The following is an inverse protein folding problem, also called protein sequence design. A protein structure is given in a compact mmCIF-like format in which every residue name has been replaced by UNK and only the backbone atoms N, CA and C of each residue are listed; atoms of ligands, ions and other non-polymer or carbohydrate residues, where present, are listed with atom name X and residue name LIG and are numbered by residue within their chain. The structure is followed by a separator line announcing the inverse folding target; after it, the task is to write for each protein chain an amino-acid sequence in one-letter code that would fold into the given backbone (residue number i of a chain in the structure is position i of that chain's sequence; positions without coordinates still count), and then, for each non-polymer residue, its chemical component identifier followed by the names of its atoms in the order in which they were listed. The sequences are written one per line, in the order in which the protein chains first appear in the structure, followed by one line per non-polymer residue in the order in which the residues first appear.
data_IF_340600984673
#
_entry.id   IF_340600984673
#
_cell.length_a   1.000
_cell.length_b   1.000
_cell.length_c   1.000
_cell.angle_alpha   90.00
_cell.angle_beta   90.00
_cell.angle_gamma   90.00
#
_symmetry.space_group_name_H-M   'P 1'
#
loop_
_entity.id
_entity.type
_entity.pdbx_description
1 polymer ?
#
# COMPACT_ATOMS: atom_id res chain seq x y z
N UNK A 1 20.11 6.93 18.37
CA UNK A 1 18.84 6.57 17.68
C UNK A 1 18.30 4.71 17.81
N UNK A 2 19.18 4.15 18.71
CA UNK A 2 18.70 3.10 18.49
C UNK A 2 17.54 2.51 19.72
N UNK A 3 17.00 3.31 20.46
CA UNK A 3 16.03 2.78 21.61
C UNK A 3 14.66 2.93 20.56
N UNK A 4 14.37 3.77 19.73
CA UNK A 4 13.30 3.72 18.92
C UNK A 4 12.85 1.90 17.94
N UNK A 5 14.32 1.49 17.59
CA UNK A 5 14.23 0.27 16.94
C UNK A 5 14.07 -0.77 17.85
N UNK A 6 14.76 -0.88 19.03
CA UNK A 6 13.82 -1.71 19.73
C UNK A 6 12.83 -2.05 20.69
N UNK A 7 12.43 -0.76 20.35
CA UNK A 7 10.76 -0.81 20.98
C UNK A 7 9.89 -0.97 19.92
N UNK A 8 10.40 -1.01 18.35
CA UNK A 8 9.49 -1.20 17.52
C UNK A 8 9.22 -2.71 17.28
N UNK A 9 11.02 -3.51 17.35
CA UNK A 9 10.62 -4.92 17.51
C UNK A 9 10.49 -5.87 18.04
N UNK A 10 10.11 -5.02 19.78
CA UNK A 10 9.17 -5.61 20.51
C UNK A 10 8.34 -5.55 20.37
N UNK A 11 7.45 -4.53 20.12
CA UNK A 11 6.12 -4.45 19.60
C UNK A 11 5.32 -4.97 18.46
N UNK A 12 6.20 -5.72 17.69
CA UNK A 12 6.38 -6.42 16.96
C UNK A 12 6.07 -7.87 17.23
N UNK A 13 7.14 -8.57 18.05
CA UNK A 13 7.24 -9.16 18.68
C UNK A 13 5.24 -9.53 19.87
N UNK A 14 5.02 -8.72 20.30
CA UNK A 14 4.17 -8.74 21.60
C UNK A 14 2.58 -8.74 20.52
N UNK A 15 3.10 -9.04 19.57
CA UNK A 15 1.76 -8.92 18.62
C UNK A 15 0.91 -8.17 18.94
N UNK A 16 1.29 -6.53 19.50
CA UNK A 16 0.67 -5.44 19.48
C UNK A 16 0.06 -4.74 18.33
N UNK A 17 1.05 -5.21 16.94
CA UNK A 17 0.90 -5.29 15.38
C UNK A 17 0.12 -6.16 15.13
N UNK A 18 -0.93 -6.21 14.68
CA UNK A 18 -1.88 -7.41 14.49
C UNK A 18 -1.44 -8.13 12.76
N UNK A 19 -1.08 -8.89 12.60
CA UNK A 19 -0.71 -9.48 11.53
C UNK A 19 -2.13 -9.57 10.87
N UNK A 20 -2.53 -8.49 10.12
CA UNK A 20 -2.71 -8.15 8.95
C UNK A 20 -2.80 -8.15 7.79
N UNK A 21 -3.59 -9.28 6.68
CA UNK A 21 -3.48 -9.32 5.29
C UNK A 21 -3.90 -7.66 4.43
N UNK A 22 -2.62 -7.14 4.06
CA UNK A 22 -2.51 -5.42 4.07
C UNK A 22 -3.85 -5.74 2.72
N UNK A 23 -3.48 -6.97 1.52
CA UNK A 23 -4.44 -7.12 0.40
C UNK A 23 -6.22 -6.43 0.73
N UNK A 24 -6.27 -6.69 2.38
CA UNK A 24 -7.74 -6.29 2.53
C UNK A 24 -8.02 -5.26 2.97
N UNK A 25 -7.01 -4.65 3.61
CA UNK A 25 -7.21 -3.14 4.21
C UNK A 25 -6.34 -2.41 3.28
N UNK A 26 -6.09 -2.31 2.17
CA UNK A 26 -5.80 -1.28 1.07
C UNK A 26 -6.58 -0.07 0.77
N UNK A 27 -6.38 1.18 0.85
CA UNK A 27 -6.84 2.38 0.67
C UNK A 27 -5.98 2.80 -0.89
N UNK A 28 -6.95 2.96 -1.85
CA UNK A 28 -6.03 3.98 -2.78
C UNK A 28 -6.07 5.39 -2.28
N UNK A 29 -5.07 5.70 -2.81
CA UNK A 29 -4.41 7.40 -2.42
C UNK A 29 -4.03 8.11 -3.38
N UNK A 30 -3.84 7.29 -4.79
CA UNK A 30 -3.72 8.28 -6.12
C UNK A 30 -3.65 7.13 -7.28
N UNK A 31 -4.19 7.61 -8.14
CA UNK A 31 -4.54 6.90 -9.42
C UNK A 31 -3.98 7.46 -10.52
N UNK A 32 -2.98 6.98 -11.70
CA UNK A 32 -2.62 7.31 -12.71
C UNK A 32 -3.58 6.80 -14.20
N UNK A 33 -4.18 7.83 -14.50
CA UNK A 33 -4.70 7.43 -15.78
C UNK A 33 -3.69 7.80 -16.94
N UNK A 34 -4.06 7.03 -17.86
CA UNK A 34 -3.86 6.96 -19.32
C UNK A 34 -5.21 7.05 -20.50
N UNK A 35 -5.63 8.33 -20.91
CA UNK A 35 -6.20 8.42 -21.25
C UNK A 35 -5.98 8.58 -22.78
N UNK A 36 -6.78 7.13 -23.66
CA UNK A 36 -6.86 7.70 -25.09
C UNK A 36 -7.84 7.56 -25.57
N UNK A 37 -8.36 8.05 -27.07
CA UNK A 37 -9.22 8.77 -27.34
C UNK A 37 -10.70 7.59 -27.40
N UNK A 38 -10.65 6.17 -26.89
CA UNK A 38 -11.10 5.02 -26.44
C UNK A 38 -11.22 4.34 -25.39
N UNK A 39 -10.55 5.00 -24.33
CA UNK A 39 -10.61 3.81 -23.10
C UNK A 39 -9.44 5.03 -22.11
N UNK A 40 -10.08 5.24 -21.19
CA UNK A 40 -9.62 6.06 -19.81
C UNK A 40 -9.31 4.74 -19.03
N UNK A 41 -7.76 4.41 -18.53
CA UNK A 41 -7.27 3.01 -18.26
C UNK A 41 -6.50 3.47 -16.95
N UNK A 42 -6.79 2.71 -15.90
CA UNK A 42 -5.86 3.33 -14.49
C UNK A 42 -4.25 2.17 -14.83
N UNK A 43 -3.00 2.97 -15.30
CA UNK A 43 -2.07 2.47 -15.20
C UNK A 43 -0.77 2.43 -14.29
N UNK A 44 -1.44 3.10 -13.39
CA UNK A 44 -0.94 2.94 -11.98
C UNK A 44 -1.66 3.36 -11.03
N UNK A 45 -1.42 2.84 -9.48
CA UNK A 45 -1.79 2.88 -8.61
C UNK A 45 -1.12 2.72 -7.12
N UNK A 46 -1.20 4.11 -6.62
CA UNK A 46 -0.46 4.09 -4.82
C UNK A 46 -1.68 3.65 -4.00
N UNK A 47 -1.52 2.67 -3.59
CA UNK A 47 -2.16 2.24 -2.34
C UNK A 47 -1.77 2.54 -0.80
N UNK A 48 -2.10 2.45 0.26
CA UNK A 48 -1.84 2.42 1.81
C UNK A 48 -2.55 1.48 2.38
N UNK A 49 -2.14 0.65 3.21
CA UNK A 49 -2.69 -0.39 4.36
C UNK A 49 -3.23 0.68 5.47
N UNK A 50 -4.19 0.24 5.88
CA UNK A 50 -5.31 1.37 7.09
C UNK A 50 -4.89 0.76 8.28
N UNK A 51 -4.15 -0.47 8.38
CA UNK A 51 -3.70 -0.56 9.98
C UNK A 51 -2.03 -0.35 9.66
N UNK A 52 -1.20 -0.74 9.41
CA UNK A 52 0.18 -0.78 9.54
C UNK A 52 1.10 0.26 8.79
N UNK A 53 0.25 1.24 7.97
CA UNK A 53 0.39 2.22 7.19
C UNK A 53 1.93 2.29 6.42
N UNK A 54 1.74 0.58 5.46
CA UNK A 54 2.36 0.55 4.71
C UNK A 54 1.83 0.60 3.30
N UNK A 55 2.80 1.23 2.20
CA UNK A 55 2.80 1.88 0.53
C UNK A 55 3.05 0.61 0.02
N UNK A 56 2.24 0.82 -1.22
CA UNK A 56 2.18 -0.25 -1.62
C UNK A 56 2.05 0.44 -3.46
N UNK A 57 2.52 0.34 -4.57
CA UNK A 57 2.76 0.89 -5.80
C UNK A 57 2.71 0.03 -6.75
N UNK A 58 1.86 -0.05 -7.70
CA UNK A 58 1.76 -0.80 -9.11
C UNK A 58 1.71 0.12 -10.27
N UNK A 59 2.25 -0.72 -11.21
CA UNK A 59 1.87 0.02 -12.52
C UNK A 59 1.87 -1.00 -13.25
N UNK A 60 0.81 -0.73 -14.72
CA UNK A 60 0.81 -1.56 -15.90
C UNK A 60 0.44 -0.73 -16.89
N UNK A 61 1.76 -0.42 -18.21
CA UNK A 61 0.76 0.58 -18.87
C UNK A 61 -0.05 0.22 -19.96
N UNK A 62 -0.60 -2.01 -19.59
CA UNK A 62 -2.06 -1.89 -20.61
C UNK A 62 -3.19 -1.73 -19.58
N UNK A 63 -2.65 -1.38 -18.32
CA UNK A 63 -3.91 -1.19 -17.49
C UNK A 63 -3.78 -2.15 -16.68
N UNK A 64 -4.06 -1.29 -15.05
CA UNK A 64 -4.19 -2.68 -13.94
C UNK A 64 -5.51 -2.96 -13.90
N UNK A 65 -5.65 -4.58 -13.65
CA UNK A 65 -6.75 -4.87 -13.53
C UNK A 65 -7.52 -4.91 -11.47
#
# INVERSE_FOLDING_TARGET
MMEVKTLFDKCQQSGLIPEHKCKYNLIILEETHSVNSLHNIVIARKSKCKICSKIFEAYDPRGLK
#
